data_IF_405402184588
#
_entry.id   IF_405402184588
#
_cell.length_a   1.000
_cell.length_b   1.000
_cell.length_c   1.000
_cell.angle_alpha   90.00
_cell.angle_beta   90.00
_cell.angle_gamma   90.00
#
_symmetry.space_group_name_H-M   'P 1'
#
loop_
_entity.id
_entity.type
_entity.pdbx_description
1 polymer ?
#
# COMPACT_ATOMS: atom_id res chain seq x y z
N UNK A 1 -20.47 6.71 11.12
CA UNK A 1 -21.03 8.06 10.18
C UNK A 1 -20.43 7.87 8.94
N UNK A 2 -20.70 8.63 8.15
CA UNK A 2 -19.96 8.57 6.67
C UNK A 2 -18.59 8.74 6.77
N UNK A 3 -17.13 7.73 6.01
CA UNK A 3 -16.10 8.67 6.07
C UNK A 3 -16.07 9.84 5.10
N UNK A 4 -15.34 10.76 4.64
CA UNK A 4 -15.05 11.88 3.71
C UNK A 4 -15.08 11.57 2.43
N UNK A 5 -16.24 11.60 1.68
CA UNK A 5 -16.30 11.16 0.20
C UNK A 5 -15.86 12.51 -0.68
N UNK A 6 -14.74 11.95 -1.31
CA UNK A 6 -14.25 12.84 -2.46
C UNK A 6 -14.45 12.22 -3.81
N UNK A 7 -15.19 13.22 -4.54
CA UNK A 7 -15.19 13.19 -6.06
C UNK A 7 -14.25 13.83 -7.06
N UNK A 8 -13.35 13.51 -7.44
CA UNK A 8 -12.55 13.72 -8.62
C UNK A 8 -12.75 13.42 -9.96
N UNK A 9 -12.14 14.08 -10.85
CA UNK A 9 -12.04 13.56 -12.65
C UNK A 9 -11.12 12.64 -12.23
N UNK A 10 -10.66 11.39 -13.43
CA UNK A 10 -10.48 10.14 -13.37
C UNK A 10 -9.04 10.39 -13.71
N UNK A 11 -8.93 11.55 -14.33
CA UNK A 11 -6.90 11.88 -14.73
C UNK A 11 -6.46 12.17 -13.22
N UNK A 12 -6.96 12.75 -11.99
CA UNK A 12 -6.63 12.40 -10.78
C UNK A 12 -6.17 11.66 -9.92
N UNK A 13 -6.91 10.38 -10.52
CA UNK A 13 -6.78 9.13 -10.11
C UNK A 13 -5.96 8.56 -10.83
N UNK A 14 -5.27 8.96 -11.44
CA UNK A 14 -4.61 8.14 -12.89
C UNK A 14 -4.86 6.81 -13.81
N UNK A 15 -4.65 6.30 -14.30
CA UNK A 15 -5.15 5.11 -14.91
C UNK A 15 -4.51 4.16 -14.22
N UNK A 16 -5.10 3.73 -13.29
CA UNK A 16 -4.31 2.45 -12.34
C UNK A 16 -4.76 0.63 -13.47
N UNK A 17 -5.06 1.15 -14.82
CA UNK A 17 -4.94 0.02 -15.52
C UNK A 17 -3.23 0.34 -16.16
N UNK A 18 -2.36 1.43 -16.04
CA UNK A 18 -0.92 1.26 -16.37
C UNK A 18 -0.38 0.57 -15.73
N UNK A 19 -0.51 0.18 -14.11
CA UNK A 19 -0.07 -1.00 -13.81
C UNK A 19 0.10 -2.08 -14.23
N UNK A 20 -0.33 -2.45 -15.14
CA UNK A 20 -0.12 -3.86 -15.72
C UNK A 20 0.99 -3.87 -16.30
N UNK A 21 2.06 -3.21 -16.34
CA UNK A 21 3.33 -2.58 -17.02
C UNK A 21 4.02 -2.87 -16.12
N UNK A 22 4.25 -3.63 -14.46
CA UNK A 22 4.48 -4.08 -13.56
C UNK A 22 4.69 -5.62 -13.95
N UNK A 23 3.40 -6.24 -14.34
CA UNK A 23 3.42 -7.66 -14.96
C UNK A 23 3.67 -7.91 -15.98
N UNK A 24 3.92 -7.58 -17.43
CA UNK A 24 4.62 -6.98 -18.77
C UNK A 24 4.98 -6.23 -19.06
N UNK A 25 6.45 -6.44 -20.05
CA UNK A 25 6.78 -5.32 -20.56
C UNK A 25 6.01 -5.57 -22.25
N UNK A 26 4.76 -6.00 -22.49
CA UNK A 26 4.15 -6.54 -23.71
C UNK A 26 2.85 -6.02 -23.58
N UNK A 27 2.45 -5.24 -22.76
CA UNK A 27 0.99 -4.80 -21.97
C UNK A 27 -0.01 -4.89 -23.37
N UNK A 28 0.22 -3.89 -24.21
CA UNK A 28 -0.93 -3.90 -25.22
C UNK A 28 -0.78 -5.74 -26.33
N UNK A 29 -0.19 -6.57 -25.88
CA UNK A 29 -0.53 -7.82 -26.71
C UNK A 29 -0.95 -8.85 -25.71
N UNK A 30 -0.68 -8.20 -24.58
CA UNK A 30 -1.03 -9.67 -23.55
C UNK A 30 -1.82 -9.26 -22.84
N UNK A 31 -2.18 -8.13 -21.96
CA UNK A 31 -3.14 -7.77 -21.15
C UNK A 31 -4.33 -8.30 -21.88
N UNK A 32 -4.91 -7.67 -23.48
CA UNK A 32 -5.85 -8.33 -23.91
C UNK A 32 -5.84 -9.59 -23.88
N UNK A 33 -5.28 -10.34 -24.18
CA UNK A 33 -5.09 -12.01 -23.67
C UNK A 33 -6.03 -12.61 -22.40
N UNK A 34 -4.91 -12.11 -21.39
CA UNK A 34 -4.61 -11.88 -20.19
C UNK A 34 -6.80 -11.88 -19.55
N UNK A 35 -7.28 -10.55 -20.21
CA UNK A 35 -8.74 -10.48 -19.65
C UNK A 35 -9.70 -11.46 -20.42
N UNK A 36 -9.32 -11.71 -21.62
CA UNK A 36 -10.47 -12.70 -22.44
C UNK A 36 -10.05 -14.50 -21.46
N UNK A 37 -8.75 -14.53 -21.03
CA UNK A 37 -8.75 -15.95 -20.28
C UNK A 37 -9.52 -15.52 -19.38
N UNK A 38 -9.52 -14.71 -18.44
CA UNK A 38 -9.86 -14.64 -17.02
C UNK A 38 -11.55 -14.24 -16.95
N UNK A 39 -11.88 -14.31 -18.03
CA UNK A 39 -13.93 -14.20 -18.22
C UNK A 39 -14.12 -16.28 -17.62
N UNK A 40 -13.48 -16.83 -18.01
CA UNK A 40 -14.07 -18.35 -18.39
C UNK A 40 -14.08 -18.77 -16.71
N UNK A 41 -12.99 -18.20 -16.02
CA UNK A 41 -12.87 -18.81 -14.55
C UNK A 41 -13.53 -17.58 -13.76
N UNK A 42 -14.06 -16.61 -13.75
CA UNK A 42 -14.12 -15.26 -13.61
C UNK A 42 -15.24 -15.46 -11.99
N UNK A 43 -14.86 -14.63 -11.11
CA UNK A 43 -16.06 -14.83 -10.02
C UNK A 43 -16.43 -13.16 -9.87
N UNK A 44 -17.43 -13.49 -8.97
CA UNK A 44 -17.93 -11.72 -8.63
C UNK A 44 -17.36 -11.67 -7.41
N UNK A 45 -16.52 -11.10 -6.88
CA UNK A 45 -16.21 -10.61 -5.42
C UNK A 45 -17.66 -10.14 -4.71
N UNK A 46 -17.87 -10.61 -3.48
CA UNK A 46 -19.01 -9.88 -2.73
C UNK A 46 -18.74 -8.46 -1.96
N UNK A 47 -17.48 -8.45 -1.53
CA UNK A 47 -17.45 -7.42 -1.04
C UNK A 47 -18.02 -7.45 0.64
N UNK A 48 -18.66 -6.18 0.57
CA UNK A 48 -18.91 -6.18 2.23
C UNK A 48 -20.54 -6.36 2.44
N UNK A 49 -20.85 -6.89 1.26
CA UNK A 49 -22.81 -7.12 1.78
C UNK A 49 -22.81 -8.72 1.25
N UNK A 50 -23.64 -9.11 2.75
CA UNK A 50 -23.86 -9.93 2.55
C UNK A 50 -24.92 -10.86 1.78
N UNK A 51 -25.65 -9.92 0.60
CA UNK A 51 -26.56 -9.69 -0.67
C UNK A 51 -25.44 -9.93 -2.10
N UNK A 52 -25.77 -10.43 -2.65
CA UNK A 52 -25.21 -10.50 -3.77
C UNK A 52 -25.53 -9.48 -4.79
N UNK A 53 -25.26 -8.68 -5.01
CA UNK A 53 -25.65 -7.05 -5.67
C UNK A 53 -25.00 -6.97 -7.17
N UNK A 54 -24.04 -7.49 -7.04
CA UNK A 54 -23.43 -8.05 -8.46
C UNK A 54 -24.13 -8.71 -9.23
N UNK A 55 -25.16 -9.91 -8.88
CA UNK A 55 -25.86 -10.92 -9.86
C UNK A 55 -27.18 -10.40 -9.87
N UNK A 56 -27.42 -9.07 -9.55
CA UNK A 56 -28.69 -8.28 -9.53
C UNK A 56 -29.12 -8.35 -11.02
N UNK A 57 -30.23 -8.63 -11.71
CA UNK A 57 -30.58 -8.38 -13.25
C UNK A 57 -30.95 -6.62 -13.49
N UNK A 58 -30.64 -5.98 -12.54
CA UNK A 58 -30.98 -4.29 -12.47
C UNK A 58 -29.45 -3.83 -12.01
N UNK A 59 -28.50 -4.31 -11.52
CA UNK A 59 -27.25 -4.21 -11.15
C UNK A 59 -26.80 -3.36 -12.94
N UNK A 60 -26.51 -2.01 -12.43
CA UNK A 60 -25.49 -1.16 -13.25
C UNK A 60 -24.46 -1.01 -14.00
N UNK A 61 -22.96 -1.91 -12.88
CA UNK A 61 -22.44 -2.71 -13.31
C UNK A 61 -21.71 -3.75 -12.66
N UNK A 62 -21.37 -4.64 -13.36
CA UNK A 62 -20.62 -5.74 -12.83
C UNK A 62 -18.80 -5.94 -11.97
N UNK A 63 -18.43 -6.29 -11.25
CA UNK A 63 -17.04 -6.23 -10.78
C UNK A 63 -16.92 -7.88 -10.67
N UNK A 64 -15.87 -8.36 -11.80
CA UNK A 64 -15.86 -9.85 -11.59
C UNK A 64 -14.11 -10.06 -11.95
N UNK A 65 -13.83 -11.09 -10.96
CA UNK A 65 -12.10 -11.12 -10.52
C UNK A 65 -11.93 -12.26 -11.28
N UNK A 66 -10.87 -12.56 -11.67
CA UNK A 66 -10.57 -14.27 -12.45
C UNK A 66 -9.14 -13.98 -13.04
N UNK A 67 -8.26 -15.14 -13.16
CA UNK A 67 -8.48 -16.65 -12.49
C UNK A 67 -8.49 -16.93 -11.11
N UNK A 68 -8.74 -17.64 -10.49
CA UNK A 68 -9.24 -17.40 -8.78
C UNK A 68 -7.63 -18.01 -8.48
N UNK A 69 -7.06 -17.30 -8.01
CA UNK A 69 -5.63 -17.31 -7.34
C UNK A 69 -5.09 -15.99 -6.32
N UNK A 70 -3.87 -15.73 -6.34
CA UNK A 70 -2.83 -15.11 -5.66
C UNK A 70 -2.94 -13.73 -6.29
N UNK A 71 -2.70 -13.87 -7.75
CA UNK A 71 -2.88 -12.32 -8.64
C UNK A 71 -4.18 -12.67 -9.87
N UNK A 72 -5.20 -11.79 -10.08
CA UNK A 72 -6.03 -12.14 -10.56
C UNK A 72 -6.32 -10.65 -11.95
N UNK A 73 -6.92 -11.12 -12.64
CA UNK A 73 -7.03 -9.48 -13.66
C UNK A 73 -8.76 -9.18 -13.20
N UNK A 74 -8.60 -8.15 -12.88
CA UNK A 74 -10.57 -7.42 -11.98
C UNK A 74 -10.72 -6.49 -13.41
N UNK A 75 -11.96 -6.73 -13.32
CA UNK A 75 -12.55 -6.54 -14.25
C UNK A 75 -13.98 -5.41 -14.24
N UNK A 76 -14.31 -4.16 -14.28
CA UNK A 76 -15.47 -3.69 -14.00
C UNK A 76 -16.15 -3.37 -15.41
N UNK A 77 -17.75 -3.93 -15.67
CA UNK A 77 -18.36 -4.47 -16.81
C UNK A 77 -19.59 -3.10 -16.60
N UNK A 78 -20.06 -2.91 -17.39
CA UNK A 78 -21.21 -1.80 -17.88
C UNK A 78 -22.52 -2.76 -17.88
N UNK A 79 -23.87 -2.98 -17.41
CA UNK A 79 -24.25 -4.30 -17.30
C UNK A 79 -25.83 -3.33 -17.61
N UNK A 80 -26.49 -3.43 -18.88
CA UNK A 80 -27.29 -3.17 -19.82
C UNK A 80 -28.65 -4.06 -19.88
N UNK A 81 -30.06 -4.63 -18.76
CA UNK A 81 -30.91 -5.45 -19.09
C UNK A 81 -30.07 -7.22 -18.55
N UNK A 82 -29.15 -6.68 -17.44
CA UNK A 82 -28.32 -8.56 -17.04
C UNK A 82 -27.55 -9.00 -17.78
N UNK A 83 -26.79 -7.74 -18.68
CA UNK A 83 -25.40 -8.39 -19.59
C UNK A 83 -24.87 -7.56 -19.58
N UNK A 84 -23.29 -7.36 -20.22
CA UNK A 84 -22.19 -7.01 -19.82
C UNK A 84 -22.47 -6.05 -21.21
N UNK A 85 -22.40 -4.98 -21.32
CA UNK A 85 -22.51 -4.16 -22.49
C UNK A 85 -21.27 -3.09 -22.90
N UNK A 86 -20.49 -3.14 -22.08
CA UNK A 86 -18.94 -2.63 -22.04
C UNK A 86 -18.06 -2.70 -20.87
N UNK A 87 -16.70 -2.84 -21.32
CA UNK A 87 -15.83 -3.07 -20.49
C UNK A 87 -15.88 -1.29 -19.95
N UNK A 88 -15.63 -0.98 -18.82
CA UNK A 88 -15.39 0.18 -17.88
C UNK A 88 -13.89 0.33 -17.88
N UNK A 89 -13.36 -0.39 -16.86
CA UNK A 89 -12.19 -0.43 -16.31
C UNK A 89 -11.62 -1.81 -16.08
N UNK A 90 -10.19 -2.21 -15.86
CA UNK A 90 -9.63 -3.57 -15.88
C UNK A 90 -8.06 -3.25 -14.77
N UNK A 91 -7.85 -3.84 -14.22
CA UNK A 91 -6.47 -3.79 -13.29
C UNK A 91 -6.05 -5.24 -12.99
N UNK A 92 -4.99 -5.20 -12.64
CA UNK A 92 -4.53 -6.03 -11.84
C UNK A 92 -4.86 -6.17 -10.09
N UNK A 93 -5.19 -7.40 -9.69
CA UNK A 93 -5.68 -7.39 -8.10
C UNK A 93 -4.76 -8.26 -7.37
N UNK A 94 -4.62 -7.97 -6.76
CA UNK A 94 -3.85 -9.11 -5.46
C UNK A 94 -4.29 -9.40 -4.49
N UNK A 95 -5.29 -10.63 -4.66
CA UNK A 95 -5.78 -11.38 -3.20
C UNK A 95 -4.85 -11.73 -2.16
N UNK A 96 -4.20 -10.99 -1.21
CA UNK A 96 -3.74 -10.78 0.20
C UNK A 96 -4.16 -11.48 0.96
N UNK A 97 -3.73 -12.34 1.08
CA UNK A 97 -3.61 -12.93 2.85
C UNK A 97 -3.36 -12.23 4.32
N UNK A 98 -2.53 -11.22 4.19
CA UNK A 98 -2.33 -10.43 5.09
C UNK A 98 -3.22 -9.24 5.54
N UNK A 99 -4.12 -9.34 6.61
CA UNK A 99 -4.89 -8.65 7.42
C UNK A 99 -4.51 -7.54 8.21
N UNK A 100 -5.32 -6.84 7.95
CA UNK A 100 -4.92 -5.16 8.96
C UNK A 100 -6.26 -4.44 9.57
N UNK A 101 -5.87 -4.47 10.80
CA UNK A 101 -7.18 -3.90 11.39
C UNK A 101 -7.17 -2.29 10.84
N UNK A 102 -8.49 -1.79 10.50
CA UNK A 102 -8.55 -0.43 9.94
C UNK A 102 -9.49 0.72 10.08
N UNK A 103 -10.09 1.45 9.74
CA UNK A 103 -10.80 2.38 9.87
C UNK A 103 -10.75 3.11 8.33
N UNK A 104 -11.64 3.15 7.42
CA UNK A 104 -11.79 4.19 6.36
C UNK A 104 -12.27 5.24 7.19
N UNK A 105 -11.34 6.52 6.74
CA UNK A 105 -11.45 7.86 7.13
C UNK A 105 -12.37 8.68 6.19
N UNK A 106 -11.90 7.89 4.66
CA UNK A 106 -11.87 9.14 3.43
C UNK A 106 -11.96 7.92 2.03
N UNK A 107 -12.78 8.42 1.17
CA UNK A 107 -12.68 7.50 -0.22
C UNK A 107 -13.25 8.56 -1.13
N UNK A 108 -11.61 8.83 -2.24
CA UNK A 108 -11.21 9.66 -3.04
C UNK A 108 -11.75 8.74 -4.14
N UNK A 109 -12.71 8.90 -4.76
CA UNK A 109 -13.25 8.22 -6.15
C UNK A 109 -13.30 9.35 -7.34
N UNK A 110 -13.23 8.10 -8.28
CA UNK A 110 -14.10 9.16 -9.86
C UNK A 110 -15.18 8.12 -10.25
N UNK A 111 -16.56 8.53 -10.45
CA UNK A 111 -17.22 8.28 -10.93
C UNK A 111 -17.48 7.54 -12.06
N UNK A 112 -16.60 7.40 -12.97
CA UNK A 112 -16.24 7.08 -14.37
C UNK A 112 -15.60 6.15 -14.62
N UNK A 113 -14.56 6.29 -13.89
CA UNK A 113 -13.96 4.47 -13.53
C UNK A 113 -14.49 3.73 -12.68
N UNK A 114 -15.30 4.00 -11.73
CA UNK A 114 -15.63 2.98 -10.24
C UNK A 114 -14.21 2.68 -10.02
N UNK A 115 -13.72 3.89 -9.42
CA UNK A 115 -12.15 3.39 -8.91
C UNK A 115 -11.92 4.20 -7.80
N UNK A 116 -11.19 3.95 -6.95
CA UNK A 116 -11.07 4.86 -5.60
C UNK A 116 -9.72 4.40 -4.93
N UNK A 117 -9.42 5.47 -4.08
CA UNK A 117 -7.83 4.92 -3.07
C UNK A 117 -8.52 5.71 -1.69
N UNK A 118 -8.79 4.63 -1.13
CA UNK A 118 -8.97 4.91 0.64
C UNK A 118 -7.77 5.41 1.40
N UNK A 119 -8.52 6.11 2.40
CA UNK A 119 -7.23 6.28 3.15
C UNK A 119 -7.43 5.58 4.49
N UNK A 120 -6.49 4.54 4.75
CA UNK A 120 -7.22 3.89 6.25
C UNK A 120 -6.18 4.34 7.00
N UNK A 121 -6.68 4.05 8.39
CA UNK A 121 -6.22 4.66 10.00
C UNK A 121 -6.23 3.36 10.49
N UNK A 122 -4.81 2.77 10.78
CA UNK A 122 -4.75 1.97 11.65
C UNK A 122 -5.05 1.76 13.12
N UNK A 123 -5.36 1.51 14.18
CA UNK A 123 -5.41 1.64 15.35
C UNK A 123 -4.18 2.04 16.51
N UNK A 124 -3.21 1.94 15.79
CA UNK A 124 -1.98 2.68 16.79
C UNK A 124 -2.11 4.43 15.99
N UNK A 125 -3.12 4.54 14.79
CA UNK A 125 -3.34 5.59 14.47
C UNK A 125 -2.02 6.45 13.04
N UNK A 126 -2.03 5.33 12.45
CA UNK A 126 -0.62 5.00 11.50
C UNK A 126 -1.71 5.23 10.37
N UNK A 127 -1.15 6.24 9.06
CA UNK A 127 -2.08 6.57 8.02
C UNK A 127 -1.77 5.59 6.54
N UNK A 128 -2.57 4.82 5.92
CA UNK A 128 -2.13 4.20 4.69
C UNK A 128 -3.14 4.51 3.62
N UNK A 129 -2.61 5.00 2.35
CA UNK A 129 -3.51 5.06 1.18
C UNK A 129 -3.33 3.65 0.67
N UNK A 130 -4.35 3.62 -0.10
CA UNK A 130 -4.38 2.26 -0.91
C UNK A 130 -5.51 2.46 -2.04
N UNK A 131 -5.18 1.71 -3.24
CA UNK A 131 -6.38 1.42 -3.85
C UNK A 131 -7.27 -0.04 -3.49
N UNK A 132 -8.82 0.86 -3.62
CA UNK A 132 -9.73 -0.33 -3.51
C UNK A 132 -10.12 -1.01 -4.08
N UNK A 133 -9.61 -1.79 -4.45
CA UNK A 133 -9.74 -3.28 -5.53
C UNK A 133 -11.40 -3.91 -5.20
N UNK A 134 -12.42 -3.69 -4.26
CA UNK A 134 -13.40 -3.71 -4.42
C UNK A 134 -14.43 -2.72 -4.24
N UNK A 135 -14.25 -1.39 -4.52
CA UNK A 135 -14.62 -0.39 -4.76
C UNK A 135 -16.32 -0.22 -5.27
N UNK A 136 -16.00 -0.51 -6.39
CA UNK A 136 -17.12 -0.92 -7.17
C UNK A 136 -18.55 -1.89 -7.06
N UNK A 137 -18.21 -2.65 -5.74
CA UNK A 137 -19.30 -3.50 -4.68
C UNK A 137 -19.65 -2.71 -3.46
N UNK A 138 -18.18 -2.19 -2.76
CA UNK A 138 -18.02 -1.78 -1.61
C UNK A 138 -18.38 -0.33 -1.11
N UNK A 139 -18.60 0.91 -2.12
CA UNK A 139 -18.75 1.90 -2.43
C UNK A 139 -19.66 2.67 -1.51
N UNK A 140 -21.15 2.18 -1.45
CA UNK A 140 -21.98 2.29 -0.05
C UNK A 140 -21.62 2.03 0.78
N UNK A 141 -20.86 1.24 1.33
CA UNK A 141 -20.78 0.49 2.79
C UNK A 141 -20.00 0.79 3.34
N UNK A 142 -18.96 1.67 3.63
CA UNK A 142 -18.01 2.52 4.59
C UNK A 142 -18.55 3.21 5.36
N UNK A 143 -18.20 2.75 6.57
CA UNK A 143 -18.56 3.31 7.85
C UNK A 143 -17.42 4.03 8.22
N UNK A 144 -17.07 5.40 9.15
CA UNK A 144 -15.78 6.11 9.51
C UNK A 144 -15.89 5.03 11.02
N UNK A 145 -16.88 4.94 12.12
CA UNK A 145 -16.70 4.42 12.67
C UNK A 145 -16.81 2.76 13.34
N UNK A 146 -16.40 2.23 12.14
CA UNK A 146 -16.47 0.74 11.84
C UNK A 146 -14.70 0.06 11.57
N UNK A 147 -14.72 -0.79 12.47
CA UNK A 147 -13.45 -0.97 11.89
C UNK A 147 -14.15 -2.30 10.78
N UNK A 148 -13.03 -2.64 10.12
CA UNK A 148 -12.40 -3.28 9.31
C UNK A 148 -11.38 -4.36 8.91
N UNK A 149 -11.56 -5.38 8.09
CA UNK A 149 -10.62 -5.85 8.19
C UNK A 149 -9.95 -5.49 6.86
N UNK A 150 -9.17 -5.39 6.08
CA UNK A 150 -8.32 -5.08 5.24
C UNK A 150 -7.23 -5.74 4.75
N UNK A 151 -7.14 -6.45 3.57
CA UNK A 151 -6.48 -7.55 3.14
C UNK A 151 -5.17 -6.67 2.53
N UNK A 152 -4.30 -6.40 2.66
CA UNK A 152 -3.16 -5.76 2.22
C UNK A 152 -2.54 -6.12 1.64
N UNK A 153 -2.65 -5.96 0.47
CA UNK A 153 -1.50 -6.15 -0.83
C UNK A 153 -1.02 -5.58 -1.88
N UNK A 154 0.32 -5.27 -2.82
CA UNK A 154 0.67 -4.64 -3.56
C UNK A 154 1.53 -4.95 -4.74
N UNK A 155 1.97 -4.37 -5.64
CA UNK A 155 2.75 -4.82 -6.55
C UNK A 155 3.62 -3.92 -6.78
N UNK A 156 4.83 -4.88 -6.64
CA UNK A 156 6.24 -3.81 -6.62
C UNK A 156 6.40 -3.62 -8.24
N UNK A 157 6.83 -2.31 -8.15
CA UNK A 157 7.33 -1.38 -9.55
C UNK A 157 9.37 -1.91 -9.38
N UNK A 158 9.67 -2.28 -8.97
CA UNK A 158 11.39 -2.10 -8.46
C UNK A 158 11.19 -2.63 -6.96
N UNK A 159 12.32 -3.65 -7.17
CA UNK A 159 12.91 -3.77 -5.64
C UNK A 159 14.24 -3.79 -5.73
N UNK A 160 14.93 -2.87 -4.40
CA UNK A 160 16.17 -3.25 -4.21
C UNK A 160 16.50 -3.88 -2.94
N UNK A 161 17.87 -4.96 -2.96
CA UNK A 161 18.39 -5.08 -1.85
C UNK A 161 18.98 -4.18 -1.25
N UNK A 162 18.58 -4.14 0.38
CA UNK A 162 19.42 -2.94 1.20
C UNK A 162 20.50 -3.87 1.74
N UNK A 163 21.59 -2.83 1.83
CA UNK A 163 22.74 -3.25 2.05
C UNK A 163 23.17 -3.59 3.95
N UNK A 164 23.88 -4.66 4.12
CA UNK A 164 23.93 -4.85 5.68
C UNK A 164 24.60 -3.80 6.43
N UNK A 165 25.82 -2.88 5.81
CA UNK A 165 25.84 -1.63 6.15
C UNK A 165 25.66 -0.57 5.55
N UNK A 166 24.18 -0.43 5.09
CA UNK A 166 24.05 1.11 4.60
C UNK A 166 23.84 2.00 5.41
N UNK A 167 25.01 2.79 5.05
CA UNK A 167 25.28 3.95 5.89
C UNK A 167 24.69 5.42 5.76
N UNK A 168 24.34 6.33 6.16
CA UNK A 168 24.20 8.02 5.89
C UNK A 168 25.10 8.38 6.71
N UNK A 169 25.88 9.33 6.41
CA UNK A 169 26.56 10.26 7.32
C UNK A 169 26.63 11.60 7.39
N UNK A 170 25.81 11.87 8.04
CA UNK A 170 25.56 13.02 8.19
C UNK A 170 27.08 14.45 8.70
N UNK A 171 26.95 15.30 7.91
CA UNK A 171 28.24 15.97 8.43
C UNK A 171 27.81 17.22 8.42
N UNK A 172 26.88 17.98 8.21
CA UNK A 172 26.30 19.02 8.39
C UNK A 172 26.35 19.94 9.58
N UNK A 173 27.11 20.85 10.00
CA UNK A 173 27.53 21.18 11.37
C UNK A 173 26.16 21.23 11.93
N UNK A 174 25.33 22.07 11.47
CA UNK A 174 23.51 22.30 12.48
C UNK A 174 22.93 21.19 12.61
N UNK A 175 22.71 20.18 11.44
CA UNK A 175 21.83 19.13 11.87
C UNK A 175 22.51 17.91 12.86
N UNK A 176 24.06 17.88 12.86
CA UNK A 176 25.64 17.29 13.78
C UNK A 176 24.92 17.51 14.95
N UNK A 177 24.89 19.08 15.45
CA UNK A 177 24.49 19.83 16.92
C UNK A 177 23.15 19.80 17.14
N UNK A 178 22.01 19.91 15.90
CA UNK A 178 20.47 19.83 17.07
C UNK A 178 20.49 18.23 17.39
N UNK A 179 21.10 17.35 16.58
CA UNK A 179 20.91 15.63 17.03
C UNK A 179 21.74 15.35 18.34
N UNK A 180 22.83 16.12 18.62
CA UNK A 180 23.84 16.17 19.82
C UNK A 180 22.84 16.57 20.95
N UNK A 181 22.15 18.03 20.29
CA UNK A 181 21.10 18.84 21.44
C UNK A 181 20.42 18.16 21.78
N UNK A 182 19.83 17.02 20.75
CA UNK A 182 18.36 16.71 21.25
C UNK A 182 18.76 15.48 22.03
N UNK A 183 19.89 14.89 21.75
CA UNK A 183 20.22 13.39 22.72
C UNK A 183 20.57 13.54 23.73
N UNK A 184 21.36 14.48 24.34
CA UNK A 184 21.92 15.06 25.51
C UNK A 184 20.85 15.83 26.46
N UNK A 185 19.42 16.66 25.95
CA UNK A 185 18.65 16.53 26.79
C UNK A 185 17.65 15.68 26.73
N UNK A 186 16.96 15.04 25.83
CA UNK A 186 16.32 13.67 26.23
C UNK A 186 17.08 12.64 27.50
N UNK A 187 18.16 12.37 27.22
CA UNK A 187 19.12 11.44 27.98
C UNK A 187 18.87 12.25 29.78
N UNK A 188 19.07 13.52 29.67
CA UNK A 188 19.01 14.38 30.92
C UNK A 188 17.60 14.30 31.59
N UNK A 189 16.57 13.87 30.90
CA UNK A 189 14.76 14.05 31.17
C UNK A 189 14.03 12.66 30.93
N UNK A 190 14.94 11.34 31.16
CA UNK A 190 14.31 10.02 30.49
C UNK A 190 14.02 9.59 30.01
N UNK A 191 14.14 10.10 28.77
CA UNK A 191 13.83 10.40 27.11
C UNK A 191 12.50 10.71 27.09
N UNK A 192 12.13 12.07 27.58
CA UNK A 192 11.02 12.63 27.55
C UNK A 192 11.44 14.09 27.35
N UNK A 193 10.43 14.67 26.31
CA UNK A 193 10.76 15.90 25.56
C UNK A 193 10.09 17.10 26.73
N UNK A 194 11.12 18.18 27.42
CA UNK A 194 10.21 18.98 28.43
C UNK A 194 10.20 20.08 27.18
N UNK A 195 9.12 21.12 28.23
CA UNK A 195 8.18 21.92 27.90
C UNK A 195 8.88 22.99 26.84
N UNK A 196 10.17 23.29 27.78
CA UNK A 196 11.31 24.15 27.29
C UNK A 196 12.21 23.68 25.91
N UNK A 197 12.19 22.61 25.38
CA UNK A 197 12.78 22.14 24.49
C UNK A 197 13.56 22.92 23.25
N UNK A 198 13.08 23.85 22.71
CA UNK A 198 13.75 24.76 21.68
C UNK A 198 14.17 25.93 22.63
N UNK A 199 14.07 26.16 24.07
CA UNK A 199 15.01 26.93 24.24
C UNK A 199 16.46 26.09 24.87
N UNK A 200 16.06 24.71 25.04
CA UNK A 200 17.25 24.12 25.38
C UNK A 200 18.18 23.83 24.02
N UNK A 201 17.13 23.48 23.40
CA UNK A 201 18.21 23.34 21.93
C UNK A 201 18.80 24.64 21.35
N UNK A 202 18.31 26.15 21.59
CA UNK A 202 19.02 27.11 21.37
C UNK A 202 20.09 27.75 22.26
N UNK A 203 19.87 27.14 23.57
CA UNK A 203 20.99 27.55 24.40
C UNK A 203 22.34 26.04 24.06
N UNK A 204 21.91 25.28 24.07
CA UNK A 204 22.83 23.75 24.02
C UNK A 204 24.08 24.25 23.00
N UNK A 205 25.06 23.96 23.62
CA UNK A 205 26.87 23.69 22.93
C UNK A 205 27.16 22.80 23.02
N UNK A 206 28.09 22.22 21.87
CA UNK A 206 29.00 21.62 22.41
C UNK A 206 29.81 21.87 23.29
N UNK A 207 30.23 20.39 23.79
CA UNK A 207 31.06 20.37 25.44
C UNK A 207 32.42 19.53 24.78
N UNK A 208 32.64 18.95 23.90
CA UNK A 208 33.60 18.11 23.60
C UNK A 208 33.84 18.17 21.71
N UNK A 209 34.90 18.23 21.32
CA UNK A 209 35.09 17.86 19.61
C UNK A 209 34.37 16.61 18.96
N UNK A 210 34.07 15.29 19.80
CA UNK A 210 33.24 14.63 19.67
C UNK A 210 31.37 15.24 19.40
N UNK A 211 31.62 16.00 20.37
CA UNK A 211 30.01 16.68 19.54
C UNK A 211 30.02 17.50 18.32
N UNK A 212 30.94 18.14 17.58
CA UNK A 212 30.92 18.08 16.69
C UNK A 212 31.48 16.97 15.57
N UNK A 213 31.70 16.10 15.88
CA UNK A 213 32.15 15.24 14.71
C UNK A 213 30.65 14.30 13.93
N UNK A 214 31.07 14.21 12.93
CA UNK A 214 29.50 13.39 11.87
C UNK A 214 29.03 12.54 12.35
N UNK A 215 27.48 12.65 11.99
CA UNK A 215 27.13 11.01 12.91
C UNK A 215 26.75 10.43 11.53
N UNK A 216 26.92 9.25 11.82
CA UNK A 216 26.77 7.87 11.00
C UNK A 216 25.22 7.34 11.12
N UNK A 217 24.35 6.85 10.72
CA UNK A 217 22.91 6.73 10.43
C UNK A 217 22.92 5.53 10.47
N UNK A 218 22.81 3.85 10.63
CA UNK A 218 23.01 2.60 9.81
C UNK A 218 21.41 2.83 9.75
N UNK A 219 20.71 2.12 8.77
CA UNK A 219 19.73 2.47 7.93
C UNK A 219 19.75 1.27 7.45
N UNK A 220 20.19 0.08 7.61
CA UNK A 220 20.37 -1.42 7.49
C UNK A 220 19.07 -1.93 7.63
N UNK A 221 18.46 -1.84 8.84
CA UNK A 221 17.58 -2.77 9.24
C UNK A 221 16.43 -1.11 9.90
N UNK A 222 16.48 -0.47 9.19
CA UNK A 222 15.14 0.51 8.78
C UNK A 222 14.24 -0.13 8.44
N UNK A 223 12.88 0.40 9.02
CA UNK A 223 11.61 0.44 8.40
C UNK A 223 10.68 1.33 7.72
N UNK A 224 10.18 1.64 7.10
CA UNK A 224 9.56 3.12 6.43
C UNK A 224 8.79 2.66 5.59
N UNK A 225 7.71 3.53 5.10
CA UNK A 225 6.99 3.59 4.39
C UNK A 225 6.51 4.93 4.45
N UNK A 226 6.68 5.88 2.82
CA UNK A 226 6.35 6.96 2.54
C UNK A 226 5.21 7.16 1.32
N UNK A 227 4.19 7.36 1.58
CA UNK A 227 2.98 7.37 0.29
C UNK A 227 2.99 8.57 -0.61
N UNK A 228 2.53 8.39 -1.68
CA UNK A 228 2.67 9.24 -3.25
C UNK A 228 2.29 10.87 -2.43
N UNK A 229 2.82 11.90 -2.71
CA UNK A 229 2.53 13.19 -2.79
C UNK A 229 1.86 14.00 -3.72
N UNK A 230 1.70 12.87 -5.01
CA UNK A 230 0.21 13.21 -5.50
C UNK A 230 -0.95 12.71 -5.13
N UNK A 231 -1.91 13.94 -5.56
CA UNK A 231 -3.25 13.51 -4.42
C UNK A 231 -3.99 12.93 -5.79
N UNK A 232 -4.54 11.85 -5.06
CA UNK A 232 -5.26 10.77 -6.33
C UNK A 232 -4.64 9.77 -6.68
N UNK A 233 -3.49 9.89 -6.22
CA UNK A 233 -2.30 8.27 -6.50
C UNK A 233 -1.18 8.23 -5.09
N UNK A 234 -2.30 8.67 -3.97
CA UNK A 234 -1.01 8.55 -2.76
C UNK A 234 -0.90 6.91 -2.51
N UNK A 235 -1.46 6.40 -3.43
CA UNK A 235 -1.51 4.44 -3.21
C UNK A 235 -0.25 3.86 -4.16
N UNK A 236 0.63 5.21 -4.81
CA UNK A 236 1.79 4.61 -4.74
C UNK A 236 3.06 5.25 -4.05
N UNK A 237 3.54 4.12 -3.18
CA UNK A 237 4.22 4.03 -2.25
C UNK A 237 5.84 3.87 -2.20
N UNK A 238 6.68 4.55 -1.88
CA UNK A 238 7.80 4.20 -1.51
C UNK A 238 8.09 3.58 -0.05
N UNK A 239 8.61 2.15 -0.30
CA UNK A 239 9.25 1.54 1.16
C UNK A 239 10.49 1.12 1.02
N UNK A 240 10.59 0.65 2.54
CA UNK A 240 11.54 0.17 2.94
C UNK A 240 11.27 -0.55 4.37
N UNK A 241 11.73 -2.54 4.42
CA UNK A 241 11.37 -3.58 4.92
C UNK A 241 11.69 -4.85 4.91
N UNK A 242 11.51 -5.26 5.98
CA UNK A 242 12.16 -6.80 6.67
C UNK A 242 11.15 -7.61 5.59
N UNK A 243 12.07 -8.34 4.87
CA UNK A 243 10.78 -9.52 4.16
C UNK A 243 10.89 -10.57 4.94
N UNK A 244 9.54 -11.05 5.63
CA UNK A 244 9.33 -12.06 6.60
C UNK A 244 9.12 -13.45 5.96
N UNK A 245 8.76 -13.61 4.72
CA UNK A 245 8.51 -15.07 3.84
C UNK A 245 8.86 -14.68 2.76
N UNK A 246 9.08 -15.33 1.45
CA UNK A 246 9.21 -15.38 0.68
C UNK A 246 9.61 -16.52 -0.37
N UNK A 247 8.25 -16.21 -1.25
CA UNK A 247 7.42 -17.71 -1.60
C UNK A 247 7.34 -17.64 -3.03
N UNK A 248 7.91 -18.25 -4.44
CA UNK A 248 7.35 -18.53 -5.95
C UNK A 248 5.81 -17.77 -5.93
N UNK A 249 5.84 -17.37 -7.23
CA UNK A 249 4.20 -16.55 -7.25
C UNK A 249 4.37 -16.96 -9.14
N UNK A 250 3.17 -17.75 -9.72
CA UNK A 250 2.91 -17.84 -10.99
C UNK A 250 1.92 -16.95 -11.35
N UNK A 251 1.57 -16.25 -12.27
CA UNK A 251 0.25 -15.37 -12.86
C UNK A 251 0.36 -15.41 -14.30
N UNK A 252 -0.55 -16.90 -14.56
CA UNK A 252 -0.25 -17.07 -16.03
C UNK A 252 0.52 -17.77 -16.77
N UNK A 253 1.51 -16.46 -17.24
CA UNK A 253 2.77 -17.28 -17.61
C UNK A 253 3.69 -16.38 -17.14
N UNK A 254 3.94 -15.38 -16.15
CA UNK A 254 4.30 -14.69 -15.39
C UNK A 254 5.32 -15.24 -14.14
N UNK A 255 6.68 -15.44 -14.42
CA UNK A 255 6.82 -15.98 -13.03
C UNK A 255 7.55 -15.17 -11.98
N UNK A 256 7.24 -14.94 -10.89
CA UNK A 256 7.50 -13.79 -9.60
C UNK A 256 7.82 -14.51 -8.07
N UNK A 257 7.63 -13.64 -7.50
CA UNK A 257 7.63 -13.86 -5.87
C UNK A 257 6.58 -13.29 -5.36
N UNK A 258 6.18 -13.62 -4.06
CA UNK A 258 5.15 -12.97 -3.37
C UNK A 258 6.06 -12.89 -2.09
N UNK A 259 6.28 -11.59 -1.64
CA UNK A 259 6.61 -11.04 -0.36
C UNK A 259 6.07 -10.87 0.63
N UNK A 260 6.21 -11.33 2.18
CA UNK A 260 5.79 -10.87 3.19
C UNK A 260 6.67 -9.62 3.66
N UNK A 261 5.77 -8.61 3.43
CA UNK A 261 6.92 -7.73 3.98
C UNK A 261 6.61 -6.70 5.38
N UNK A 262 7.45 -6.30 6.54
CA UNK A 262 7.36 -5.47 6.93
C UNK A 262 7.11 -3.38 6.39
N UNK A 263 6.10 -2.99 6.61
CA UNK A 263 6.30 -1.98 5.81
C UNK A 263 5.96 -0.59 6.98
N UNK A 264 5.65 -1.15 8.35
CA UNK A 264 5.38 0.52 9.29
C UNK A 264 5.61 -0.70 10.79
N UNK A 265 6.28 0.34 11.34
CA UNK A 265 6.59 -0.77 12.86
C UNK A 265 6.49 0.78 13.84
N UNK A 266 5.56 0.31 14.54
CA UNK A 266 5.72 1.66 15.98
C UNK A 266 5.48 0.94 17.15
N UNK A 267 6.38 1.61 17.69
CA UNK A 267 7.33 0.79 19.40
C UNK A 267 6.07 0.18 20.12
N UNK A 268 4.78 0.67 20.17
CA UNK A 268 3.88 0.06 21.20
C UNK A 268 2.94 -0.68 20.17
N UNK A 269 3.26 -0.62 19.03
CA UNK A 269 1.94 -1.79 17.88
C UNK A 269 2.67 -2.44 17.20
N UNK A 270 1.58 -3.45 16.77
CA UNK A 270 1.62 -4.53 16.07
C UNK A 270 2.32 -3.94 13.96
N UNK A 271 3.36 -4.90 13.72
CA UNK A 271 4.10 -4.37 12.84
C UNK A 271 3.34 -4.13 11.74
N UNK A 272 2.87 -3.24 10.71
CA UNK A 272 1.96 -3.65 9.18
C UNK A 272 2.29 -4.42 8.44
N UNK A 273 2.01 -5.52 8.46
CA UNK A 273 2.63 -6.52 7.03
C UNK A 273 2.10 -7.04 6.25
N UNK A 274 2.19 -6.45 4.82
CA UNK A 274 1.96 -6.60 3.74
C UNK A 274 1.94 -7.35 2.51
N UNK A 275 1.26 -8.15 2.02
CA UNK A 275 1.97 -8.85 0.79
C UNK A 275 2.38 -8.34 -0.65
N UNK A 276 3.42 -8.43 -1.09
CA UNK A 276 3.99 -7.97 -2.32
C UNK A 276 4.08 -8.55 -3.35
N UNK A 277 3.55 -8.93 -4.37
CA UNK A 277 3.87 -9.79 -5.42
C UNK A 277 5.06 -8.50 -6.18
N UNK A 278 5.79 -9.28 -6.68
CA UNK A 278 7.33 -9.01 -7.10
C UNK A 278 7.22 -9.98 -8.25
N UNK A 279 7.38 -9.02 -9.85
CA UNK A 279 7.81 -10.19 -11.01
C UNK A 279 9.29 -9.21 -11.65
N UNK A 280 10.13 -9.82 -11.29
CA UNK A 280 11.59 -9.34 -11.84
C UNK A 280 11.92 -9.57 -13.17
N UNK A 281 12.51 -8.46 -13.23
CA UNK A 281 13.07 -8.34 -14.80
C UNK A 281 14.19 -8.71 -14.75
N UNK A 282 14.88 -9.67 -16.32
CA UNK A 282 16.18 -9.27 -16.78
C UNK A 282 16.54 -10.68 -15.51
N UNK A 283 17.85 -9.92 -14.97
CA UNK A 283 19.03 -11.15 -13.97
C UNK A 283 19.09 -10.45 -12.37
N UNK A 284 17.16 -9.54 -12.36
CA UNK A 284 17.50 -9.50 -10.82
C UNK A 284 17.62 -10.45 -10.00
N UNK A 285 18.36 -10.31 -8.61
CA UNK A 285 18.65 -11.75 -7.55
C UNK A 285 16.91 -11.87 -7.01
N UNK A 286 16.55 -12.96 -6.55
CA UNK A 286 15.49 -13.40 -5.75
C UNK A 286 15.77 -13.33 -4.47
N UNK A 287 14.79 -12.39 -4.09
CA UNK A 287 14.71 -11.88 -2.60
C UNK A 287 14.49 -12.93 -1.40
N UNK A 288 14.97 -12.93 -0.33
CA UNK A 288 14.80 -14.14 0.45
C UNK A 288 14.10 -13.77 2.04
N UNK A 289 13.76 -14.24 2.85
CA UNK A 289 13.58 -13.84 3.97
C UNK A 289 14.85 -13.48 4.79
N UNK A 290 14.15 -12.85 5.61
CA UNK A 290 15.54 -12.16 6.38
C UNK A 290 16.28 -11.15 5.87
N UNK A 291 15.81 -10.54 4.51
CA UNK A 291 16.62 -9.57 3.55
C UNK A 291 15.68 -8.27 3.73
N UNK A 292 16.10 -7.02 3.98
CA UNK A 292 16.01 -5.85 4.22
C UNK A 292 15.67 -5.33 2.31
N UNK A 293 14.71 -4.81 1.99
CA UNK A 293 14.52 -4.71 0.52
C UNK A 293 13.34 -3.12 0.60
N UNK A 294 14.03 -2.80 -0.59
CA UNK A 294 13.20 -1.12 -0.44
C UNK A 294 12.72 -0.89 -1.61
N UNK A 295 11.81 0.03 -2.53
CA UNK A 295 11.46 0.32 -3.90
C UNK A 295 10.17 0.73 -3.77
N UNK A 296 9.39 0.70 -5.23
CA UNK A 296 8.47 1.64 -5.10
C UNK A 296 7.25 0.41 -5.50
N UNK A 297 5.98 1.02 -4.54
CA UNK A 297 5.09 -0.17 -4.77
C UNK A 297 3.89 0.58 -4.96
N UNK A 298 2.63 -0.34 -5.56
CA UNK A 298 1.29 0.43 -5.90
C UNK A 298 0.46 -0.75 -4.56
N UNK A 299 -0.02 0.39 -3.67
CA UNK A 299 -0.99 -0.63 -2.88
C UNK A 299 -2.30 -0.73 -2.43
N UNK A 300 -2.46 -1.87 -2.47
CA UNK A 300 -3.92 -2.30 -2.43
C UNK A 300 -5.27 -2.85 -1.31
N UNK A 301 -5.78 -2.29 -1.30
CA UNK A 301 -6.92 -2.88 0.04
C UNK A 301 -7.91 -3.85 -0.54
N UNK A 302 -7.86 -4.72 -0.18
CA UNK A 302 -9.59 -5.64 -0.42
C UNK A 302 -9.92 -5.67 1.36
N UNK A 303 -11.57 -5.35 0.91
CA UNK A 303 -12.29 -5.16 1.96
C UNK A 303 -13.41 -6.33 2.08
N UNK A 304 -13.40 -6.94 3.35
CA UNK A 304 -14.52 -8.24 2.70
C UNK A 304 -15.55 -7.95 4.21
N UNK A 305 -14.50 -8.00 5.16
CA UNK A 305 -15.33 -7.57 6.48
C UNK A 305 -15.33 -7.01 7.47
N UNK A 306 -16.67 -6.84 8.00
CA UNK A 306 -16.50 -5.75 9.09
C UNK A 306 -16.47 -6.46 10.47
N UNK A 307 -15.75 -5.67 11.38
CA UNK A 307 -15.27 -6.34 12.76
C UNK A 307 -16.36 -5.99 13.64
N UNK A 308 -16.77 -4.39 13.78
CA UNK A 308 -17.11 -4.30 14.69
C UNK A 308 -17.88 -2.33 14.54
N UNK A 309 -19.06 -2.15 15.30
CA UNK A 309 -18.82 -0.63 15.08
C UNK A 309 -18.06 -0.30 16.44
N UNK A 310 -17.69 1.18 16.51
CA UNK A 310 -17.13 1.72 17.77
C UNK A 310 -18.10 2.26 18.79
#
# INVERSE_FOLDING_TARGET
MKPELLKVDCEILGDHGAHWQILTDSVETTVPKWLELSIDDAVMPRGLDDTDHNTDDTAAHWLIAGPEGVVQVAQILDVTGGRPSALRSAYPFLNSQRVTTVQVSRVLHCEHSLESVLTLETADGSTLYAFDALYTVNQHHYDAQVNYHAYLGAFAYEIEHVGADETIVVDDPAAVRHHRALNDILASNDGVAPDDLQDRLAAWQPKTPDDEAPVTLDLSNMVAYLFGENFGQEDEAWFQGEVLGAQPLEFISESGQLLDVVILREPDAAPVVIQIAYFPRGDAKAVKAGEFIRGNIWLQAAIYNVIAKK
#
